data_IF_392765354290
#
_entry.id   IF_392765354290
#
_cell.length_a   1.000
_cell.length_b   1.000
_cell.length_c   1.000
_cell.angle_alpha   90.00
_cell.angle_beta   90.00
_cell.angle_gamma   90.00
#
_symmetry.space_group_name_H-M   'P 1'
#
loop_
_entity.id
_entity.type
_entity.pdbx_description
1 polymer ?
#
# COMPACT_ATOMS: atom_id res chain seq x y z
N UNK A 1 -13.62 -15.32 -1.34
CA UNK A 1 -13.03 -16.07 -2.78
C UNK A 1 -12.64 -14.93 -3.62
N UNK A 2 -11.22 -14.54 -3.24
CA UNK A 2 -10.34 -14.20 -4.76
C UNK A 2 -10.28 -14.94 -5.98
N UNK A 3 -10.90 -14.14 -6.85
CA UNK A 3 -10.91 -15.00 -8.13
C UNK A 3 -9.27 -14.60 -8.77
N UNK A 4 -8.62 -15.58 -8.63
CA UNK A 4 -7.40 -16.04 -9.36
C UNK A 4 -7.25 -15.28 -10.78
N UNK A 5 -6.85 -14.28 -10.64
CA UNK A 5 -7.17 -13.29 -11.95
C UNK A 5 -5.77 -14.10 -12.55
N UNK A 6 -6.01 -14.73 -13.76
CA UNK A 6 -5.00 -15.78 -14.27
C UNK A 6 -4.21 -15.15 -15.53
N UNK A 7 -3.71 -14.02 -15.26
CA UNK A 7 -2.25 -13.18 -15.18
C UNK A 7 -0.93 -13.90 -15.80
N UNK A 8 -0.91 -13.77 -16.86
CA UNK A 8 -0.10 -14.48 -17.82
C UNK A 8 1.94 -13.42 -18.21
N UNK A 9 2.36 -13.50 -18.34
CA UNK A 9 3.80 -12.83 -18.96
C UNK A 9 2.94 -12.07 -20.42
N UNK A 10 2.05 -12.68 -21.05
CA UNK A 10 1.58 -12.51 -22.34
C UNK A 10 0.32 -11.30 -22.25
N UNK A 11 -0.52 -11.39 -21.12
CA UNK A 11 -1.48 -10.61 -20.77
C UNK A 11 -1.34 -9.65 -21.02
N UNK A 12 -2.11 -8.49 -22.07
CA UNK A 12 -2.13 -7.25 -22.17
C UNK A 12 -1.87 -6.63 -21.21
N UNK A 13 -0.79 -5.34 -21.24
CA UNK A 13 -0.77 -4.72 -19.86
C UNK A 13 -2.02 -3.85 -19.32
N UNK A 14 -2.62 -3.40 -20.15
CA UNK A 14 -3.80 -2.57 -19.98
C UNK A 14 -5.32 -3.48 -19.43
N UNK A 15 -5.44 -4.53 -19.96
CA UNK A 15 -6.30 -5.13 -19.21
C UNK A 15 -5.69 -6.05 -18.07
N UNK A 16 -4.42 -6.20 -17.54
CA UNK A 16 -4.15 -6.87 -16.69
C UNK A 16 -3.99 -5.91 -15.69
N UNK A 17 -3.81 -4.72 -15.63
CA UNK A 17 -4.32 -3.47 -14.85
C UNK A 17 -5.44 -3.31 -14.53
N UNK A 18 -6.25 -3.14 -15.31
CA UNK A 18 -7.93 -3.47 -15.57
C UNK A 18 -8.20 -4.55 -14.16
N UNK A 19 -8.19 -5.67 -14.60
CA UNK A 19 -8.64 -6.79 -14.10
C UNK A 19 -8.38 -7.06 -12.37
N UNK A 20 -6.82 -6.41 -12.55
CA UNK A 20 -6.26 -6.22 -10.91
C UNK A 20 -6.58 -4.63 -10.04
N UNK A 21 -7.53 -3.80 -10.57
CA UNK A 21 -7.97 -2.79 -10.23
C UNK A 21 -9.19 -2.94 -9.78
N UNK A 22 -10.16 -3.73 -11.13
CA UNK A 22 -11.64 -4.43 -10.64
C UNK A 22 -11.17 -5.41 -9.79
N UNK A 23 -10.72 -6.03 -9.20
CA UNK A 23 -10.50 -6.81 -7.87
C UNK A 23 -10.40 -6.42 -7.30
N UNK A 24 -9.18 -5.36 -6.56
CA UNK A 24 -9.36 -4.15 -5.64
C UNK A 24 -10.82 -3.06 -5.53
N UNK A 25 -11.20 -2.93 -6.10
CA UNK A 25 -12.48 -2.11 -6.20
C UNK A 25 -13.45 -3.14 -5.31
N UNK A 26 -13.71 -4.19 -6.58
CA UNK A 26 -14.98 -5.10 -5.24
C UNK A 26 -14.34 -5.30 -4.07
N UNK A 27 -12.96 -5.69 -3.79
CA UNK A 27 -12.63 -5.43 -2.16
C UNK A 27 -12.78 -4.00 -1.21
N UNK A 28 -13.04 -3.11 -1.92
CA UNK A 28 -13.58 -1.82 -1.54
C UNK A 28 -14.86 -2.02 -1.48
N UNK A 29 -15.77 -2.15 -2.14
CA UNK A 29 -17.48 -2.01 -1.98
C UNK A 29 -17.44 -2.80 -0.74
N UNK A 30 -17.27 -4.06 -1.10
CA UNK A 30 -17.42 -5.20 0.29
C UNK A 30 -16.47 -5.01 1.39
N UNK A 31 -16.13 -4.13 2.18
CA UNK A 31 -15.06 -3.76 3.16
C UNK A 31 -16.20 -2.22 3.47
N UNK A 32 -16.18 -1.60 2.79
CA UNK A 32 -17.08 -0.49 3.22
C UNK A 32 -18.36 -0.70 3.23
N UNK A 33 -19.19 -1.94 3.27
CA UNK A 33 -20.03 -1.93 3.51
C UNK A 33 -20.32 -3.08 5.51
N UNK A 34 -18.58 -3.49 5.74
CA UNK A 34 -18.25 -3.77 6.56
C UNK A 34 -18.03 -2.80 7.72
N UNK A 35 -17.38 -2.09 6.90
CA UNK A 35 -16.84 -0.32 7.51
C UNK A 35 -18.12 0.33 7.93
N UNK A 36 -19.59 0.48 7.52
CA UNK A 36 -20.55 0.44 8.20
C UNK A 36 -20.81 -0.12 9.37
N UNK A 37 -20.74 -1.25 9.59
CA UNK A 37 -21.50 -2.12 10.80
C UNK A 37 -21.25 -1.16 11.75
N UNK A 38 -22.64 -1.38 12.87
CA UNK A 38 -22.68 -1.27 14.04
C UNK A 38 -21.61 -2.02 15.29
N UNK A 39 -21.03 -3.32 14.89
CA UNK A 39 -20.18 -3.80 15.61
C UNK A 39 -18.83 -2.78 15.47
N UNK A 40 -18.06 -2.10 16.54
CA UNK A 40 -16.61 -1.54 16.41
C UNK A 40 -15.92 -2.55 15.58
N UNK A 41 -15.52 -3.57 16.29
CA UNK A 41 -14.81 -4.44 15.57
C UNK A 41 -14.77 -4.72 13.77
N UNK A 42 -16.11 -5.09 13.59
CA UNK A 42 -16.30 -5.16 12.32
C UNK A 42 -15.99 -4.08 11.48
N UNK A 43 -16.32 -2.79 11.84
CA UNK A 43 -16.79 -1.83 11.23
C UNK A 43 -15.02 -1.00 11.23
N UNK A 44 -14.14 -1.24 12.26
CA UNK A 44 -12.35 -0.82 12.34
C UNK A 44 -11.76 -2.04 11.50
N UNK A 45 -12.17 -3.06 11.56
CA UNK A 45 -11.56 -3.91 10.27
C UNK A 45 -11.94 -4.00 8.63
N UNK A 46 -13.57 -3.59 8.65
CA UNK A 46 -13.75 -2.78 7.21
C UNK A 46 -12.94 -1.89 6.57
N UNK A 47 -12.57 -0.80 7.76
CA UNK A 47 -12.06 0.34 7.40
C UNK A 47 -10.22 0.32 7.10
N UNK A 48 -10.06 -0.61 7.71
CA UNK A 48 -8.42 -1.10 7.40
C UNK A 48 -8.15 -2.01 5.89
N UNK A 49 -9.21 -3.07 5.85
CA UNK A 49 -9.06 -3.83 5.13
C UNK A 49 -9.51 -2.86 3.34
N UNK A 50 -10.20 -2.10 3.14
CA UNK A 50 -10.48 -0.72 2.51
C UNK A 50 -9.94 0.15 2.39
N UNK A 51 -8.63 0.34 3.22
CA UNK A 51 -7.53 1.32 2.93
C UNK A 51 -6.44 0.64 2.26
N UNK A 52 -5.84 -1.37 2.57
CA UNK A 52 -5.23 -2.16 2.20
C UNK A 52 -5.62 -2.10 0.46
N UNK A 53 -6.77 -2.38 0.32
CA UNK A 53 -7.50 -2.16 -0.93
C UNK A 53 -7.23 -1.22 -2.06
N UNK A 54 -7.51 0.02 -1.24
CA UNK A 54 -7.37 1.77 -2.31
C UNK A 54 -6.15 1.71 -2.09
N UNK A 55 -4.94 1.18 -1.53
CA UNK A 55 -3.62 1.79 -1.18
C UNK A 55 -2.83 1.02 -2.54
N UNK A 56 -3.16 -0.56 -2.70
CA UNK A 56 -2.12 -1.36 -3.48
C UNK A 56 -3.02 -0.58 -5.01
N UNK A 57 -4.65 -0.11 -5.29
CA UNK A 57 -5.37 0.12 -6.39
C UNK A 57 -4.49 1.81 -6.76
N UNK A 58 -4.16 2.25 -6.07
CA UNK A 58 -3.29 3.62 -6.27
C UNK A 58 -2.15 3.42 -6.57
N UNK A 59 -1.06 2.40 -6.29
CA UNK A 59 0.24 2.28 -6.24
C UNK A 59 0.33 1.42 -7.85
N UNK A 60 -0.71 0.92 -7.91
CA UNK A 60 -0.41 -0.47 -9.43
C UNK A 60 -1.20 1.08 -10.51
N UNK A 61 -2.35 1.77 -10.12
CA UNK A 61 -2.66 2.96 -11.25
C UNK A 61 -1.46 4.33 -11.04
N UNK A 62 -0.73 4.35 -10.18
CA UNK A 62 0.49 5.37 -9.99
C UNK A 62 1.74 4.91 -10.81
N UNK A 63 2.04 3.47 -10.78
CA UNK A 63 2.98 3.17 -11.32
C UNK A 63 2.33 2.89 -12.83
N UNK A 64 1.16 2.45 -13.18
CA UNK A 64 0.68 2.36 -14.84
C UNK A 64 0.78 3.49 -15.36
N UNK A 65 0.73 4.30 -15.04
CA UNK A 65 0.80 5.59 -15.61
C UNK A 65 1.01 6.25 -16.76
N UNK A 66 2.49 5.73 -17.00
CA UNK A 66 3.27 6.37 -18.39
C UNK A 66 2.72 5.31 -19.83
N UNK A 67 1.81 3.89 -19.18
CA UNK A 67 1.53 2.98 -20.23
C UNK A 67 -0.21 3.50 -20.65
N UNK A 68 -0.50 3.87 -19.66
CA UNK A 68 -2.04 3.88 -19.86
C UNK A 68 -2.75 5.57 -20.04
N UNK A 69 -3.67 5.86 -20.48
CA UNK A 69 -3.96 7.23 -20.63
C UNK A 69 -4.12 8.11 -18.83
N UNK A 70 -2.99 8.66 -19.14
CA UNK A 70 -3.02 9.44 -17.96
C UNK A 70 -3.77 10.52 -17.62
N UNK A 71 -4.75 10.75 -18.20
CA UNK A 71 -5.97 11.57 -17.95
C UNK A 71 -6.94 10.80 -16.97
N UNK A 72 -7.29 9.53 -17.55
CA UNK A 72 -7.91 8.89 -16.54
C UNK A 72 -7.38 7.80 -15.64
N UNK A 73 -5.88 8.11 -15.34
CA UNK A 73 -5.07 7.66 -14.24
C UNK A 73 -5.43 8.41 -13.17
N UNK A 74 -4.95 9.73 -13.88
CA UNK A 74 -4.96 11.09 -12.35
C UNK A 74 -6.28 11.00 -11.81
N UNK A 75 -7.47 11.38 -13.00
CA UNK A 75 -8.75 11.34 -12.25
C UNK A 75 -9.15 10.08 -11.32
N UNK A 76 -8.63 9.05 -11.56
CA UNK A 76 -9.03 7.99 -10.62
C UNK A 76 -8.10 7.78 -9.27
N UNK A 77 -6.93 8.16 -9.46
CA UNK A 77 -6.03 8.61 -8.32
C UNK A 77 -6.61 9.38 -7.68
N UNK A 78 -7.05 10.56 -8.13
CA UNK A 78 -7.66 11.99 -7.40
C UNK A 78 -8.93 11.40 -6.01
N UNK A 79 -9.59 10.37 -6.98
CA UNK A 79 -11.19 9.73 -6.70
C UNK A 79 -10.39 8.87 -5.21
N UNK A 80 -10.02 7.70 -5.82
CA UNK A 80 -9.60 6.76 -4.82
C UNK A 80 -8.53 7.39 -3.54
N UNK A 81 -7.49 8.32 -3.50
CA UNK A 81 -7.32 9.27 -3.05
C UNK A 81 -8.05 10.31 -1.70
N UNK A 82 -8.83 10.79 -2.31
CA UNK A 82 -10.08 11.08 -1.49
C UNK A 82 -10.49 9.92 -0.50
N UNK A 83 -11.23 9.30 -1.01
CA UNK A 83 -11.60 8.45 -0.19
C UNK A 83 -10.66 7.25 1.11
N UNK A 84 -9.46 6.75 0.10
CA UNK A 84 -8.67 6.73 0.99
C UNK A 84 -7.79 7.45 2.47
N UNK A 85 -7.98 9.10 2.03
CA UNK A 85 -7.96 9.81 3.10
C UNK A 85 -9.37 10.27 4.14
N UNK A 86 -10.44 9.98 3.59
CA UNK A 86 -11.35 9.63 4.65
C UNK A 86 -11.47 8.60 5.61
N UNK A 87 -11.03 7.62 5.02
CA UNK A 87 -10.81 6.40 5.73
C UNK A 87 -9.65 6.59 6.73
N UNK A 88 -8.63 6.66 6.16
CA UNK A 88 -7.49 7.71 7.01
C UNK A 88 -7.76 7.56 8.25
N UNK A 89 -8.04 9.44 8.34
CA UNK A 89 -8.66 9.90 9.50
C UNK A 89 -9.24 9.01 10.78
N UNK A 90 -10.15 8.18 10.10
CA UNK A 90 -11.25 6.43 10.81
C UNK A 90 -9.90 5.91 11.82
N UNK A 91 -9.47 5.59 10.54
CA UNK A 91 -8.49 4.27 11.29
C UNK A 91 -7.11 4.93 12.29
N UNK A 92 -6.80 6.47 11.87
CA UNK A 92 -5.93 6.74 13.18
C UNK A 92 -6.38 7.05 14.27
N UNK A 93 -7.68 7.22 14.63
CA UNK A 93 -8.55 6.46 15.36
C UNK A 93 -8.38 5.40 16.15
N UNK A 94 -8.60 4.25 15.31
CA UNK A 94 -8.85 3.04 15.87
C UNK A 94 -7.09 2.61 16.11
N UNK A 95 -6.01 3.10 15.80
CA UNK A 95 -5.16 2.70 15.96
C UNK A 95 -4.26 3.31 17.11
N UNK A 96 -4.99 4.89 17.41
CA UNK A 96 -4.43 5.59 18.80
C UNK A 96 -5.42 5.17 19.58
N UNK A 97 -6.51 4.86 20.08
CA UNK A 97 -7.03 4.13 21.09
C UNK A 97 -6.96 2.15 21.60
N UNK A 98 -6.65 1.65 20.07
CA UNK A 98 -6.17 0.50 20.07
C UNK A 98 -4.89 0.27 21.03
N UNK A 99 -3.62 1.38 20.74
CA UNK A 99 -2.73 1.69 21.02
C UNK A 99 -2.39 1.82 23.00
N UNK A 100 -3.64 2.84 23.60
CA UNK A 100 -3.85 3.55 24.84
C UNK A 100 -4.41 2.42 25.17
N UNK A 101 -5.27 1.49 24.82
CA UNK A 101 -5.73 0.49 25.37
C UNK A 101 -4.91 -0.66 25.92
N UNK A 102 -3.87 -0.88 24.86
CA UNK A 102 -2.94 -2.23 25.10
C UNK A 102 -1.39 -1.41 26.49
N UNK A 103 -1.42 -0.12 26.21
CA UNK A 103 -0.08 0.56 27.45
C UNK A 103 -1.39 0.63 28.78
N UNK A 104 -2.21 1.18 28.79
CA UNK A 104 -3.00 1.42 29.74
C UNK A 104 -3.98 0.35 30.25
N UNK A 105 -3.91 -0.05 31.75
CA UNK A 105 -4.48 -1.03 32.07
C UNK A 105 -5.74 -1.39 32.22
N UNK A 106 -6.91 -1.49 31.95
CA UNK A 106 -8.19 -1.06 32.29
C UNK A 106 -8.91 -0.06 33.13
N UNK A 107 -8.61 -0.35 34.37
CA UNK A 107 -8.68 -0.29 36.20
C UNK A 107 -8.04 1.05 36.45
N UNK A 108 -6.79 1.88 35.30
CA UNK A 108 -5.94 2.60 35.86
C UNK A 108 -7.13 4.01 35.82
N UNK A 109 -7.10 4.74 37.10
CA UNK A 109 -7.94 5.18 37.22
C UNK A 109 -7.98 6.92 36.60
N UNK A 110 -5.93 7.09 36.95
CA UNK A 110 -5.69 8.35 35.85
C UNK A 110 -5.82 8.35 34.21
N UNK A 111 -5.49 7.17 33.94
CA UNK A 111 -5.93 6.86 32.34
C UNK A 111 -7.57 7.37 32.05
N UNK A 112 -8.74 6.48 32.59
CA UNK A 112 -9.48 6.59 32.33
C UNK A 112 -10.26 7.83 31.64
N UNK A 113 -9.96 8.74 31.78
CA UNK A 113 -10.79 10.05 31.36
C UNK A 113 -10.18 10.19 29.53
N UNK A 114 -8.61 9.83 29.67
CA UNK A 114 -8.17 9.37 28.01
C UNK A 114 -8.55 8.64 27.41
N UNK A 115 -8.59 7.37 28.21
CA UNK A 115 -9.40 6.44 27.09
C UNK A 115 -10.71 7.34 26.93
N UNK A 116 -11.22 7.11 27.95
CA UNK A 116 -12.97 7.49 27.51
C UNK A 116 -12.72 8.92 26.16
N UNK A 117 -12.24 9.84 26.60
CA UNK A 117 -11.91 10.95 25.44
C UNK A 117 -11.26 10.38 23.83
N UNK A 118 -10.41 9.40 23.96
CA UNK A 118 -10.00 8.82 22.76
C UNK A 118 -11.20 7.58 22.19
N UNK A 119 -11.67 7.31 22.77
CA UNK A 119 -12.37 6.07 22.38
C UNK A 119 -14.08 7.26 21.78
N UNK A 120 -14.48 8.07 22.40
CA UNK A 120 -15.62 8.74 22.29
C UNK A 120 -15.38 9.68 20.69
N UNK A 121 -13.87 9.83 20.37
CA UNK A 121 -13.46 10.75 19.32
C UNK A 121 -13.37 9.68 18.26
N UNK A 122 -13.20 7.89 18.20
CA UNK A 122 -13.45 7.01 17.48
C UNK A 122 -14.27 6.74 17.14
N UNK A 123 -15.54 6.61 18.31
CA UNK A 123 -16.75 6.79 18.14
C UNK A 123 -17.85 7.34 16.83
N UNK A 124 -17.19 8.47 17.40
CA UNK A 124 -17.72 9.68 16.85
C UNK A 124 -17.71 9.92 15.15
N UNK A 125 -16.15 9.52 15.17
CA UNK A 125 -15.74 9.48 13.33
C UNK A 125 -16.14 8.10 12.55
N UNK A 126 -16.10 6.83 13.38
CA UNK A 126 -16.72 5.76 12.81
C UNK A 126 -18.58 6.32 12.38
N UNK A 127 -19.55 6.94 13.69
CA UNK A 127 -20.70 7.70 13.18
C UNK A 127 -20.95 8.37 11.74
N UNK A 128 -19.59 9.28 11.78
CA UNK A 128 -19.62 10.11 10.66
C UNK A 128 -19.59 9.51 9.29
N UNK A 129 -18.45 8.04 9.58
CA UNK A 129 -18.29 7.58 8.19
C UNK A 129 -19.66 6.89 7.55
N UNK A 130 -20.06 5.95 9.06
CA UNK A 130 -21.51 5.70 8.86
C UNK A 130 -23.08 6.05 8.29
N UNK A 131 -22.94 7.50 8.89
CA UNK A 131 -24.27 8.38 8.15
C UNK A 131 -23.28 8.92 7.02
N UNK A 132 -21.88 9.07 6.33
CA UNK A 132 -21.75 9.16 4.98
C UNK A 132 -22.13 8.19 4.11
N UNK A 133 -22.05 6.70 4.29
CA UNK A 133 -22.19 5.72 3.98
C UNK A 133 -23.71 5.29 3.37
N UNK A 134 -24.58 6.04 4.78
CA UNK A 134 -26.00 5.62 4.44
C UNK A 134 -26.34 6.76 3.33
N UNK A 135 -25.62 7.56 3.61
CA UNK A 135 -25.94 9.14 1.73
C UNK A 135 -26.38 8.67 0.93
N UNK A 136 -27.26 8.44 0.11
CA UNK A 136 -27.46 7.82 -1.22
C UNK A 136 -27.09 8.90 -2.12
N UNK A 137 -26.82 10.04 -1.83
CA UNK A 137 -26.10 10.59 -2.95
C UNK A 137 -24.31 10.43 -3.34
N UNK A 138 -23.99 9.92 -1.93
CA UNK A 138 -22.66 9.25 -1.19
C UNK A 138 -22.43 8.45 -2.19
N UNK A 139 -23.62 7.31 -1.68
CA UNK A 139 -23.02 6.05 -2.29
C UNK A 139 -23.35 6.13 -3.56
N UNK A 140 -24.39 6.85 -4.35
CA UNK A 140 -24.32 6.85 -5.95
C UNK A 140 -22.89 7.40 -6.67
N UNK A 141 -22.39 8.45 -5.34
CA UNK A 141 -21.57 8.99 -6.45
C UNK A 141 -20.37 8.04 -6.19
N UNK A 142 -20.00 7.46 -4.72
CA UNK A 142 -18.64 5.96 -5.09
C UNK A 142 -18.84 4.69 -5.33
N UNK A 143 -20.11 4.75 -6.06
CA UNK A 143 -20.22 3.38 -6.65
C UNK A 143 -20.02 3.76 -8.04
N UNK A 144 -20.60 5.17 -8.71
CA UNK A 144 -19.81 5.31 -10.16
C UNK A 144 -18.55 5.61 -10.66
N UNK A 145 -17.81 6.20 -9.29
CA UNK A 145 -16.05 6.21 -9.80
C UNK A 145 -15.74 4.68 -9.07
N UNK A 146 -16.12 4.11 -8.36
CA UNK A 146 -15.57 2.68 -8.08
C UNK A 146 -15.59 1.78 -9.14
N UNK A 147 -16.65 1.64 -9.79
CA UNK A 147 -17.21 0.78 -11.08
C UNK A 147 -17.09 1.02 -12.27
N UNK A 148 -16.65 2.56 -12.37
CA UNK A 148 -16.07 2.80 -13.53
C UNK A 148 -14.56 2.27 -14.05
N UNK A 149 -14.04 1.47 -13.32
CA UNK A 149 -12.84 0.55 -14.11
C UNK A 149 -13.75 -0.61 -14.58
N UNK A 150 -14.53 -1.20 -14.26
CA UNK A 150 -15.20 -2.16 -14.61
C UNK A 150 -16.17 -2.20 -15.88
N UNK A 151 -16.28 -0.61 -16.42
CA UNK A 151 -17.43 -0.34 -17.73
C UNK A 151 -16.21 -0.73 -19.11
N UNK A 152 -16.74 -1.00 -20.36
CA UNK A 152 -16.11 -1.20 -21.49
C UNK A 152 -15.56 0.33 -21.59
N UNK A 153 -15.92 1.29 -21.41
CA UNK A 153 -15.04 2.44 -21.30
C UNK A 153 -13.71 2.75 -20.69
N UNK A 154 -14.03 1.85 -19.64
CA UNK A 154 -12.43 1.83 -19.19
C UNK A 154 -11.56 1.31 -19.52
N UNK A 155 -11.98 0.26 -20.73
CA UNK A 155 -10.78 -0.63 -21.35
C UNK A 155 -9.93 0.31 -22.70
N UNK A 156 -11.43 0.66 -23.10
CA UNK A 156 -11.06 1.66 -24.27
C UNK A 156 -10.39 3.12 -23.59
N UNK A 157 -10.23 3.32 -22.74
CA UNK A 157 -9.44 4.78 -22.15
C UNK A 157 -7.99 3.85 -21.60
N UNK A 158 -8.31 2.71 -21.59
CA UNK A 158 -6.50 2.49 -20.92
C UNK A 158 -5.86 1.63 -22.16
N UNK A 159 -6.64 1.43 -23.42
CA UNK A 159 -5.94 0.73 -24.37
C UNK A 159 -5.14 2.06 -24.73
N UNK A 160 -3.91 2.04 -25.04
CA UNK A 160 -3.35 3.01 -25.65
C UNK A 160 -3.14 2.71 -27.60
N UNK A 161 -3.19 3.92 -27.96
CA UNK A 161 -3.13 3.93 -29.67
C UNK A 161 -1.92 2.68 -29.83
N UNK A 162 -2.31 1.69 -30.76
CA UNK A 162 -0.98 0.16 -31.02
C UNK A 162 -0.13 0.97 -31.15
N UNK A 163 0.31 1.99 -32.33
CA UNK A 163 1.22 2.91 -32.79
C UNK A 163 0.55 4.28 -32.84
N UNK A 164 1.75 5.02 -32.26
CA UNK A 164 1.56 6.57 -31.76
C UNK A 164 1.78 6.81 -33.51
N UNK A 165 0.96 8.36 -33.65
CA UNK A 165 1.77 9.14 -34.51
C UNK A 165 3.25 9.55 -34.98
N UNK A 166 4.53 8.84 -34.04
CA UNK A 166 5.55 9.24 -33.78
C UNK A 166 5.67 7.71 -34.24
N UNK A 167 5.34 6.99 -34.85
CA UNK A 167 6.04 5.46 -35.05
C UNK A 167 6.16 4.30 -33.79
N UNK A 168 6.16 4.97 -32.77
CA UNK A 168 6.10 4.31 -31.44
C UNK A 168 5.16 3.47 -31.21
N UNK A 169 5.60 1.78 -30.79
CA UNK A 169 4.74 0.72 -30.71
C UNK A 169 4.56 1.36 -29.18
N UNK A 170 2.99 0.65 -28.40
CA UNK A 170 2.17 1.22 -27.16
C UNK A 170 1.36 -0.09 -26.79
N UNK A 171 1.14 -1.31 -27.98
CA UNK A 171 0.78 -2.63 -27.08
C UNK A 171 2.10 -3.19 -26.89
N UNK A 172 1.57 -3.31 -25.30
CA UNK A 172 2.57 -3.96 -24.24
C UNK A 172 1.98 -4.96 -23.50
N UNK A 173 2.61 -6.18 -23.05
CA UNK A 173 1.94 -7.13 -22.63
C UNK A 173 2.90 -7.05 -21.04
N UNK A 174 2.56 -7.64 -20.23
CA UNK A 174 3.14 -7.61 -18.66
C UNK A 174 4.68 -7.92 -18.76
N UNK A 175 4.97 -8.77 -19.96
CA UNK A 175 6.86 -8.92 -20.40
C UNK A 175 7.58 -7.69 -20.31
N UNK A 176 6.35 -7.27 -21.28
CA UNK A 176 7.54 -5.48 -21.79
C UNK A 176 7.29 -4.81 -20.84
N UNK A 177 6.78 -4.35 -19.87
CA UNK A 177 6.56 -3.60 -18.90
C UNK A 177 6.83 -3.89 -17.57
N UNK A 178 6.64 -4.61 -16.77
CA UNK A 178 6.63 -5.29 -15.86
C UNK A 178 8.66 -4.54 -14.85
N UNK A 179 9.52 -4.86 -16.10
CA UNK A 179 11.00 -5.10 -15.94
C UNK A 179 11.06 -3.08 -15.49
N UNK A 180 10.56 -2.72 -16.19
CA UNK A 180 10.60 -1.39 -16.06
C UNK A 180 9.89 -0.61 -14.80
N UNK A 181 8.64 -0.85 -14.72
CA UNK A 181 7.56 -0.38 -13.54
C UNK A 181 8.51 -0.76 -12.20
N UNK A 182 8.52 -2.27 -11.76
CA UNK A 182 9.29 -2.61 -10.78
C UNK A 182 10.57 -1.66 -10.76
N UNK A 183 11.70 -1.86 -11.71
CA UNK A 183 12.49 -1.10 -11.84
C UNK A 183 12.57 0.18 -11.50
N UNK A 184 11.64 0.77 -11.41
CA UNK A 184 11.09 2.57 -11.40
C UNK A 184 10.47 2.20 -9.82
N UNK A 185 10.52 1.26 -9.42
CA UNK A 185 9.45 1.12 -7.67
C UNK A 185 10.60 1.05 -6.72
N UNK A 186 11.49 -0.24 -7.11
CA UNK A 186 12.82 0.22 -6.46
C UNK A 186 13.70 0.70 -6.75
N UNK A 187 13.97 1.69 -7.58
CA UNK A 187 14.71 2.87 -7.67
C UNK A 187 14.43 4.13 -6.56
N UNK A 188 12.75 4.24 -6.48
CA UNK A 188 12.03 5.34 -5.70
C UNK A 188 12.31 4.62 -4.28
N UNK A 189 12.21 3.69 -3.92
CA UNK A 189 13.23 2.67 -2.63
C UNK A 189 14.19 3.14 -2.35
N UNK A 190 15.15 2.91 -2.99
CA UNK A 190 16.91 2.37 -3.16
C UNK A 190 17.61 3.86 -2.76
N UNK A 191 17.00 5.09 -3.57
CA UNK A 191 17.56 6.46 -3.22
C UNK A 191 17.52 6.65 -2.23
N UNK A 192 17.02 5.85 -1.00
CA UNK A 192 17.38 6.68 -0.03
C UNK A 192 18.46 5.92 1.00
N UNK A 193 19.15 5.06 0.42
CA UNK A 193 20.22 4.14 0.97
C UNK A 193 21.19 4.93 0.81
N UNK A 194 21.48 5.99 0.32
CA UNK A 194 22.44 7.31 0.12
C UNK A 194 22.62 8.61 1.62
N UNK A 195 21.37 8.73 1.83
CA UNK A 195 21.20 9.23 3.02
C UNK A 195 21.00 8.41 4.29
N UNK A 196 20.77 6.92 4.07
CA UNK A 196 20.89 6.51 5.33
C UNK A 196 21.92 5.76 5.83
N UNK A 197 22.98 5.98 4.94
CA UNK A 197 24.22 5.81 5.10
C UNK A 197 25.43 6.71 5.70
N UNK A 198 24.57 8.32 5.66
CA UNK A 198 25.59 9.32 6.14
C UNK A 198 25.50 9.09 7.87
N UNK A 199 26.95 9.07 8.70
CA UNK A 199 26.59 8.78 9.92
C UNK A 199 25.93 10.39 10.94
N UNK A 200 25.87 11.63 9.90
CA UNK A 200 25.01 12.42 10.39
C UNK A 200 24.04 12.75 10.20
N UNK A 201 23.06 11.59 9.41
CA UNK A 201 22.11 12.18 8.78
C UNK A 201 20.67 11.82 9.74
N UNK A 202 20.24 13.01 10.63
CA UNK A 202 18.95 12.85 10.75
C UNK A 202 18.04 12.47 10.32
N UNK A 203 17.19 10.81 9.69
CA UNK A 203 16.39 10.77 8.78
C UNK A 203 14.98 11.43 9.66
N UNK A 204 14.63 12.58 9.15
CA UNK A 204 13.62 12.99 9.89
C UNK A 204 12.05 12.16 9.44
N UNK A 205 11.06 12.38 10.27
CA UNK A 205 10.17 11.89 10.36
C UNK A 205 9.48 11.87 8.76
N UNK A 206 9.45 12.79 8.17
CA UNK A 206 8.61 12.83 7.01
C UNK A 206 9.67 12.13 5.88
N UNK A 207 11.24 11.66 5.87
CA UNK A 207 11.84 11.26 4.97
C UNK A 207 11.22 10.02 4.85
N UNK A 208 11.23 9.44 6.50
CA UNK A 208 10.59 7.71 7.15
C UNK A 208 9.28 7.32 6.31
N UNK A 209 8.50 8.77 6.85
CA UNK A 209 7.27 8.19 6.23
C UNK A 209 7.57 8.01 4.56
N UNK A 210 7.76 9.15 4.01
CA UNK A 210 8.45 8.56 2.28
C UNK A 210 8.92 7.54 1.72
N UNK A 211 10.07 7.05 2.57
CA UNK A 211 10.53 5.51 2.64
C UNK A 211 9.59 4.38 2.82
N UNK A 212 9.16 4.50 3.78
CA UNK A 212 7.71 3.90 4.29
C UNK A 212 6.93 3.32 2.50
N UNK A 213 6.32 4.55 2.23
CA UNK A 213 5.69 4.72 1.05
C UNK A 213 6.22 3.53 0.15
N UNK A 214 7.36 4.17 -0.34
CA UNK A 214 8.01 3.66 -1.70
C UNK A 214 8.36 2.26 -1.13
N UNK A 215 8.60 1.38 -0.11
CA UNK A 215 8.70 0.10 0.17
C UNK A 215 7.21 -0.57 0.33
N UNK A 216 6.33 0.02 0.17
CA UNK A 216 4.75 -0.53 0.35
C UNK A 216 4.64 -0.37 -1.36
N UNK A 217 4.64 0.40 -1.99
CA UNK A 217 4.57 0.48 -3.30
C UNK A 217 5.06 -0.22 -4.10
N UNK A 218 6.76 -0.85 -4.12
CA UNK A 218 7.32 -2.03 -4.41
C UNK A 218 6.47 -3.31 -3.83
N UNK A 219 6.36 -3.77 -2.80
CA UNK A 219 5.26 -4.55 -2.38
C UNK A 219 4.12 -4.71 -3.12
N UNK A 220 3.40 -3.82 -2.80
CA UNK A 220 2.20 -4.05 -4.17
C UNK A 220 2.35 -4.02 -5.10
N UNK A 221 3.44 -3.60 -6.07
CA UNK A 221 3.51 -3.83 -7.28
C UNK A 221 4.15 -5.30 -7.43
N UNK A 222 5.24 -5.50 -6.70
CA UNK A 222 5.21 -7.29 -6.68
C UNK A 222 4.57 -8.33 -6.96
N UNK A 223 3.52 -7.89 -5.89
CA UNK A 223 2.56 -9.18 -5.61
C UNK A 223 1.16 -8.89 -6.52
N UNK A 224 1.21 -7.63 -7.60
CA UNK A 224 0.48 -7.58 -8.68
C UNK A 224 1.53 -8.02 -9.65
N UNK A 225 2.46 -8.38 -9.43
CA UNK A 225 3.32 -9.37 -10.82
C UNK A 225 3.21 -10.62 -10.44
N UNK A 226 3.18 -11.04 -9.18
CA UNK A 226 3.33 -12.46 -8.56
C UNK A 226 3.26 -13.96 -9.71
N UNK A 227 1.91 -13.48 -10.53
CA UNK A 227 1.43 -14.90 -11.10
C UNK A 227 2.06 -14.93 -12.34
N UNK A 228 2.96 -14.14 -12.48
CA UNK A 228 3.75 -13.69 -13.99
C UNK A 228 5.36 -14.22 -13.89
N UNK A 229 5.95 -14.23 -12.01
CA UNK A 229 7.15 -14.73 -11.45
C UNK A 229 7.32 -16.01 -10.77
N UNK A 230 8.31 -15.97 -10.88
CA UNK A 230 8.24 -17.74 -10.15
C UNK A 230 8.40 -17.55 -8.64
N UNK A 231 8.49 -18.35 -7.73
CA UNK A 231 8.06 -18.75 -6.27
C UNK A 231 9.49 -18.02 -5.39
N UNK A 232 10.86 -17.57 -5.83
CA UNK A 232 12.16 -17.00 -5.57
C UNK A 232 11.51 -15.53 -5.45
N UNK A 233 10.13 -14.49 -5.67
CA UNK A 233 9.75 -13.36 -5.90
C UNK A 233 9.13 -13.64 -4.38
N UNK A 234 8.92 -15.14 -3.80
CA UNK A 234 8.55 -14.91 -2.16
C UNK A 234 9.70 -14.69 -1.18
N UNK A 235 10.70 -14.57 -1.46
CA UNK A 235 12.17 -14.14 -0.81
C UNK A 235 11.82 -12.61 -0.35
N UNK A 236 11.60 -11.72 -1.67
CA UNK A 236 11.81 -10.71 -2.03
C UNK A 236 10.62 -9.79 -1.03
N UNK A 237 9.09 -11.02 -1.60
CA UNK A 237 7.68 -10.24 -0.64
C UNK A 237 8.18 -10.50 0.91
N UNK A 238 9.06 -11.28 1.59
CA UNK A 238 9.12 -11.21 2.98
C UNK A 238 9.82 -10.23 3.56
N UNK A 239 11.28 -10.26 2.98
CA UNK A 239 11.93 -8.90 3.35
C UNK A 239 11.28 -7.88 3.03
N UNK A 240 10.49 -7.37 1.88
CA UNK A 240 9.99 -5.77 2.22
C UNK A 240 8.80 -6.23 3.36
N UNK A 241 8.16 -7.57 3.19
CA UNK A 241 7.36 -7.01 4.81
C UNK A 241 7.48 -7.07 6.32
N UNK A 242 8.95 -7.61 6.32
CA UNK A 242 9.70 -7.73 7.85
C UNK A 242 9.78 -5.49 7.79
N UNK A 243 11.00 -4.80 6.86
CA UNK A 243 11.10 -3.99 6.92
C UNK A 243 9.72 -2.64 7.20
N UNK A 244 8.77 -3.47 6.33
CA UNK A 244 7.62 -3.00 6.34
C UNK A 244 6.72 -2.48 7.81
N UNK A 245 6.93 -4.03 8.21
CA UNK A 245 6.30 -4.10 9.56
C UNK A 245 7.01 -2.84 10.66
N UNK A 246 8.00 -3.23 10.84
CA UNK A 246 9.04 -1.94 11.98
C UNK A 246 8.40 -0.25 11.17
N UNK A 247 8.73 -0.25 10.14
CA UNK A 247 8.54 1.31 9.92
C UNK A 247 7.07 1.52 10.29
N UNK A 248 6.11 0.27 9.73
CA UNK A 248 4.39 0.32 10.36
C UNK A 248 4.59 0.93 11.52
N UNK A 249 4.77 0.21 12.31
CA UNK A 249 4.92 0.09 13.80
C UNK A 249 5.76 2.02 14.29
N UNK A 250 6.53 1.93 13.82
CA UNK A 250 6.88 3.18 14.01
C UNK A 250 5.70 4.55 13.67
N UNK A 251 5.70 4.27 12.39
CA UNK A 251 4.65 5.20 11.29
C UNK A 251 2.95 5.36 13.08
N UNK A 252 3.04 4.18 13.40
CA UNK A 252 1.60 4.31 14.50
C UNK A 252 2.38 5.14 15.42
N UNK A 253 3.78 4.79 16.10
CA UNK A 253 3.78 5.49 17.08
C UNK A 253 3.81 7.39 16.98
N UNK A 254 4.47 7.81 15.74
CA UNK A 254 4.43 9.00 15.60
C UNK A 254 2.16 9.44 15.24
N UNK A 255 1.59 8.61 14.57
CA UNK A 255 0.45 9.14 15.24
C UNK A 255 -0.17 8.66 16.46
N UNK A 256 0.19 7.98 17.11
CA UNK A 256 -0.43 8.40 18.28
C UNK A 256 0.36 9.78 19.07
N UNK A 257 1.49 9.61 19.15
CA UNK A 257 1.96 11.17 19.34
C UNK A 257 1.33 12.37 18.92
N UNK A 258 0.98 12.30 17.43
CA UNK A 258 0.47 13.62 17.10
C UNK A 258 -1.08 13.83 17.84
N UNK A 259 -2.12 12.85 17.61
CA UNK A 259 -3.51 12.37 18.34
C UNK A 259 -3.11 13.01 20.14
N UNK A 260 -1.88 12.57 20.78
CA UNK A 260 -2.16 12.61 22.17
C UNK A 260 -1.61 14.61 22.55
N UNK A 261 -0.86 14.87 21.41
CA UNK A 261 -0.17 16.18 21.73
C UNK A 261 -1.45 17.28 21.24
N UNK A 262 -2.28 16.55 20.87
CA UNK A 262 -4.12 17.61 20.61
C UNK A 262 -4.74 17.36 21.80
N UNK A 263 -4.86 16.00 22.35
CA UNK A 263 -5.68 15.70 23.48
C UNK A 263 -5.31 16.50 24.65
N UNK A 264 -3.67 16.39 24.92
CA UNK A 264 -2.93 16.89 25.84
C UNK A 264 -3.62 18.70 26.21
N UNK A 265 -3.62 19.49 25.07
CA UNK A 265 -3.93 20.78 25.25
C UNK A 265 -5.26 20.99 25.37
N UNK A 266 -6.44 19.92 25.60
CA UNK A 266 -7.47 20.08 25.75
C UNK A 266 -7.93 19.39 26.97
N UNK A 267 -7.64 18.77 27.53
CA UNK A 267 -7.97 17.57 29.02
C UNK A 267 -7.34 18.42 29.75
N UNK A 268 -6.14 19.30 30.19
CA UNK A 268 -5.52 19.58 31.31
C UNK A 268 -5.12 18.21 31.95
N UNK A 269 -5.30 17.19 31.70
CA UNK A 269 -4.50 15.58 32.53
C UNK A 269 -3.16 15.67 31.99
N UNK A 270 -2.52 16.17 32.56
CA UNK A 270 -0.69 16.13 32.26
C UNK A 270 0.10 14.64 32.09
N UNK A 271 -0.50 14.28 33.14
CA UNK A 271 0.41 13.01 34.08
C UNK A 271 0.37 11.33 33.39
N UNK A 272 -1.21 11.24 32.57
CA UNK A 272 -0.84 9.90 32.50
C UNK A 272 -0.80 10.20 30.63
N UNK A 273 -1.16 11.38 29.93
CA UNK A 273 -0.88 11.57 28.48
C UNK A 273 0.52 11.91 28.55
N UNK A 274 1.33 12.12 29.55
CA UNK A 274 2.82 12.53 28.99
C UNK A 274 3.42 10.85 29.28
N UNK A 275 2.99 10.27 30.35
CA UNK A 275 3.81 9.21 30.67
C UNK A 275 3.47 8.34 29.36
N UNK A 276 2.28 8.07 28.51
CA UNK A 276 2.01 7.71 27.06
C UNK A 276 2.79 8.34 26.23
N UNK A 277 3.10 9.59 26.32
CA UNK A 277 3.62 10.08 25.43
C UNK A 277 5.40 9.88 25.02
N UNK A 278 6.14 9.86 26.32
CA UNK A 278 6.89 9.64 26.54
C UNK A 278 7.65 8.05 26.33
N UNK A 279 6.84 7.45 26.78
CA UNK A 279 6.78 5.48 26.25
C UNK A 279 6.62 5.37 24.57
N UNK A 280 5.56 6.07 23.76
CA UNK A 280 5.83 6.23 22.46
C UNK A 280 7.08 7.10 21.86
N UNK A 281 7.99 8.20 22.56
CA UNK A 281 8.72 8.63 21.81
C UNK A 281 9.80 7.48 21.81
N UNK A 282 10.42 7.14 23.24
CA UNK A 282 11.24 5.80 23.38
C UNK A 282 11.05 4.89 22.47
N UNK A 283 10.04 3.98 22.20
CA UNK A 283 9.70 3.42 21.24
C UNK A 283 10.00 3.79 20.22
N UNK A 284 9.43 4.65 19.09
CA UNK A 284 9.89 5.20 18.32
C UNK A 284 11.08 5.51 18.14
N UNK A 285 11.98 5.76 18.87
CA UNK A 285 13.16 5.85 18.81
C UNK A 285 14.11 4.38 18.65
N UNK A 286 13.48 3.44 19.36
CA UNK A 286 14.36 2.18 19.26
C UNK A 286 13.68 1.09 18.32
N UNK A 287 12.54 1.46 17.64
CA UNK A 287 11.99 1.42 16.11
C UNK A 287 13.08 1.67 14.21
N UNK A 288 13.17 2.58 15.04
CA UNK A 288 14.29 3.44 14.44
C UNK A 288 15.72 2.68 14.33
N UNK A 289 16.00 2.41 15.40
CA UNK A 289 17.05 1.61 15.12
C UNK A 289 17.08 0.27 14.91
N UNK A 290 16.04 -0.72 14.77
CA UNK A 290 15.65 -1.96 14.25
C UNK A 290 15.51 -1.30 13.09
N UNK A 291 15.07 -0.55 12.48
CA UNK A 291 14.65 -0.77 10.90
C UNK A 291 16.06 -0.31 10.32
N UNK A 292 17.22 0.74 10.88
CA UNK A 292 18.31 0.47 10.80
C UNK A 292 19.28 -0.55 10.38
N UNK A 293 19.41 -1.46 11.23
CA UNK A 293 19.80 -2.54 11.48
C UNK A 293 19.36 -4.08 10.73
N UNK A 294 18.10 -3.57 10.32
CA UNK A 294 17.29 -4.24 9.14
C UNK A 294 18.10 -3.94 7.96
N UNK A 295 17.52 -2.57 7.51
CA UNK A 295 18.17 -2.16 6.31
C UNK A 295 19.35 -2.34 5.96
N UNK A 296 20.33 -2.62 6.93
CA UNK A 296 21.97 -2.80 6.65
C UNK A 296 21.78 -4.14 5.70
N UNK A 297 20.89 -4.98 6.12
CA UNK A 297 20.74 -6.67 6.10
C UNK A 297 20.24 -6.39 4.49
N UNK A 298 19.06 -5.46 4.20
CA UNK A 298 18.33 -5.22 3.39
C UNK A 298 18.99 -4.31 2.18
N UNK A 299 19.89 -3.93 1.60
CA UNK A 299 20.98 -3.26 1.01
C UNK A 299 20.44 -3.57 -0.48
N UNK A 300 20.82 -1.99 -1.06
CA UNK A 300 20.07 -1.67 -2.63
C UNK A 300 20.70 -2.99 -3.76
N UNK A 301 21.44 -3.56 -3.49
CA UNK A 301 22.33 -4.82 -4.07
C UNK A 301 21.70 -6.00 -3.86
N UNK A 302 21.23 -5.85 -2.54
CA UNK A 302 20.33 -7.47 -2.30
C UNK A 302 19.08 -7.00 -2.93
N UNK A 303 18.44 -6.10 -2.97
CA UNK A 303 17.09 -5.93 -3.41
C UNK A 303 16.84 -5.80 -4.99
N UNK A 304 18.57 -5.19 -5.63
CA UNK A 304 18.42 -5.19 -7.14
C UNK A 304 18.57 -6.74 -7.42
N UNK A 305 19.35 -7.49 -6.91
CA UNK A 305 19.92 -8.90 -6.96
C UNK A 305 18.59 -9.93 -6.86
N UNK A 306 18.03 -9.51 -6.26
CA UNK A 306 16.27 -10.38 -5.80
C UNK A 306 15.41 -10.22 -6.85
N UNK A 307 15.46 -8.49 -7.95
CA UNK A 307 14.64 -8.53 -8.24
C UNK A 307 15.22 -9.19 -9.65
N UNK A 308 16.41 -8.95 -10.08
CA UNK A 308 16.82 -9.34 -11.36
C UNK A 308 16.71 -10.95 -11.06
N UNK A 309 16.70 -11.34 -10.19
CA UNK A 309 16.15 -13.13 -10.32
C UNK A 309 15.07 -13.48 -10.60
N UNK A 310 14.03 -12.88 -10.07
CA UNK A 310 12.36 -12.64 -10.21
C UNK A 310 12.24 -12.46 -11.64
N UNK A 311 12.48 -11.26 -12.27
CA UNK A 311 12.37 -11.12 -13.96
C UNK A 311 13.52 -12.54 -14.49
N UNK A 312 13.90 -12.96 -14.17
CA UNK A 312 14.58 -14.01 -14.84
C UNK A 312 13.29 -15.40 -15.47
N UNK A 313 12.11 -15.44 -14.66
CA UNK A 313 11.25 -15.82 -14.98
C UNK A 313 10.22 -15.87 -15.53
N UNK A 314 10.04 -14.77 -15.65
CA UNK A 314 9.76 -13.79 -17.04
C UNK A 314 9.70 -14.00 -18.35
N UNK A 315 8.46 -14.79 -19.32
CA UNK A 315 8.66 -15.90 -20.18
C UNK A 315 8.88 -17.24 -20.16
N UNK A 316 8.96 -17.72 -18.92
CA UNK A 316 9.03 -19.02 -18.86
C UNK A 316 8.16 -19.31 -18.27
N UNK A 317 7.13 -20.68 -19.91
CA UNK A 317 6.03 -21.11 -20.27
C UNK A 317 5.52 -21.77 -18.35
N UNK A 318 4.63 -21.92 -17.86
CA UNK A 318 4.07 -22.32 -16.80
C UNK A 318 3.97 -23.60 -17.02
N UNK A 319 4.58 -24.41 -16.77
CA UNK A 319 5.02 -25.90 -17.24
C UNK A 319 5.66 -26.53 -18.51
N UNK A 320 6.43 -26.55 -18.84
CA UNK A 320 7.33 -27.65 -19.20
C UNK A 320 7.62 -28.81 -18.09
N UNK A 321 6.93 -29.83 -18.08
CA UNK A 321 7.04 -31.00 -17.28
C UNK A 321 8.01 -31.93 -18.08
N UNK A 322 8.67 -31.35 -19.50
CA UNK A 322 8.82 -32.28 -20.40
C UNK A 322 10.18 -31.53 -20.83
N UNK A 323 11.07 -31.36 -19.95
CA UNK A 323 12.44 -30.42 -20.56
C UNK A 323 13.60 -30.39 -20.22
N UNK A 324 13.78 -31.62 -19.80
CA UNK A 324 15.69 -31.97 -19.67
C UNK A 324 16.54 -31.96 -21.12
N UNK A 325 16.52 -30.50 -20.95
CA UNK A 325 17.09 -30.77 -22.18
C UNK A 325 17.12 -29.61 -23.49
N UNK A 326 16.88 -28.78 -22.99
CA UNK A 326 16.47 -27.63 -24.20
C UNK A 326 17.91 -26.38 -24.36
N UNK A 327 19.22 -26.79 -24.11
CA UNK A 327 20.15 -25.58 -24.27
C UNK A 327 20.38 -25.19 -25.69
N UNK A 328 19.20 -24.54 -26.19
CA UNK A 328 19.79 -23.84 -27.20
C UNK A 328 20.50 -21.88 -26.95
N UNK A 329 22.04 -22.42 -27.22
CA UNK A 329 22.46 -21.28 -27.05
C UNK A 329 22.32 -20.10 -28.60
N UNK A 330 22.00 -18.97 -28.08
CA UNK A 330 21.69 -17.74 -29.60
C UNK A 330 23.44 -18.46 -30.24
N UNK A 331 23.19 -18.39 -31.34
CA UNK A 331 23.96 -18.73 -32.79
C UNK A 331 24.25 -17.35 -32.87
N UNK A 332 25.41 -17.17 -33.14
CA UNK A 332 25.57 -14.98 -33.52
C UNK A 332 25.71 -15.42 -35.06
N UNK A 333 24.75 -14.47 -35.47
CA UNK A 333 24.71 -13.92 -36.87
C UNK A 333 25.97 -13.78 -37.42
N UNK A 334 26.07 -14.62 -38.74
CA UNK A 334 26.73 -14.36 -39.80
C UNK A 334 26.52 -12.99 -40.65
#
# INVERSE_FOLDING_TARGET
>A
MTGKTDLTARTPFAEAVRQALQAQVEIVIIRLKQAASTDPAEAAEGVHEARVALRRAQSLLGFATPWIDAGWAKKRLKSYGGLFRLLGKVRDRDIASERAGAFFPADEPDAAPLLAALNSRRDKQHEALRKKLADKKTLQILGRELSSVASADALLAMVPVPVSNRGQVRLFDLADVLPAMLGQALACLTVYSHVLKAPESDAGEDMLHQLRLAGKDLRDLVLFARPCLDDQTDALIQNLREIQQTLGSWHDTVVARRQLQKLSSELQKKEAARHWLDFESTRGEDLVKVFYEAWRKMSPDCLRGQLAIALTALDKPSGCACCSGCGGQPEPAS
#
